data_IF_260868011626
#
_entry.id   IF_260868011626
#
_cell.length_a   1.000
_cell.length_b   1.000
_cell.length_c   1.000
_cell.angle_alpha   90.00
_cell.angle_beta   90.00
_cell.angle_gamma   90.00
#
_symmetry.space_group_name_H-M   'P 1'
#
loop_
_entity.id
_entity.type
_entity.pdbx_description
1 polymer ?
#
# COMPACT_ATOMS: atom_id res chain seq x y z
N UNK A 1 -11.71 -35.25 8.24
CA UNK A 1 -11.58 -34.21 7.85
C UNK A 1 -10.56 -34.33 6.55
N UNK A 2 -11.01 -34.84 5.34
CA UNK A 2 -9.83 -34.89 4.07
C UNK A 2 -9.68 -33.90 3.91
N UNK A 3 -7.90 -33.86 4.28
CA UNK A 3 -6.58 -32.56 3.89
C UNK A 3 -6.89 -32.58 2.19
N UNK A 4 -7.35 -31.61 1.49
CA UNK A 4 -7.20 -31.65 0.22
C UNK A 4 -5.73 -31.29 -0.40
N UNK A 5 -5.05 -32.66 -0.78
CA UNK A 5 -3.63 -32.49 -1.09
C UNK A 5 -3.70 -31.66 -2.69
N UNK A 6 -2.73 -30.87 -2.51
CA UNK A 6 -2.68 -29.57 -3.69
C UNK A 6 -2.08 -30.46 -4.92
N UNK A 7 -2.16 -30.63 -5.83
CA UNK A 7 -1.43 -31.20 -6.97
C UNK A 7 -0.28 -30.19 -7.52
N UNK A 8 0.74 -30.70 -8.69
CA UNK A 8 1.44 -29.59 -8.62
C UNK A 8 0.91 -28.72 -9.72
N UNK A 9 -0.01 -29.12 -10.90
CA UNK A 9 -0.32 -28.29 -11.92
C UNK A 9 -1.22 -26.98 -10.89
N UNK A 10 -2.03 -27.29 -9.55
CA UNK A 10 -2.66 -26.59 -9.28
C UNK A 10 -1.86 -25.05 -9.00
N UNK A 11 -0.66 -26.01 -8.35
CA UNK A 11 0.33 -25.23 -7.77
C UNK A 11 0.99 -23.81 -8.61
N UNK A 12 1.20 -24.67 -9.99
CA UNK A 12 1.89 -23.71 -10.64
C UNK A 12 1.37 -23.06 -11.69
N UNK A 13 0.10 -23.54 -11.76
CA UNK A 13 -1.05 -22.11 -12.35
C UNK A 13 -1.25 -21.04 -10.95
N UNK A 14 -1.56 -21.24 -10.00
CA UNK A 14 -1.68 -20.60 -8.78
C UNK A 14 -0.64 -19.59 -8.78
N UNK A 15 0.23 -19.87 -8.93
CA UNK A 15 1.78 -18.83 -8.59
C UNK A 15 1.77 -18.24 -9.93
N UNK A 16 1.71 -18.64 -11.09
CA UNK A 16 1.56 -17.65 -12.72
C UNK A 16 0.45 -16.56 -12.55
N UNK A 17 -0.31 -16.97 -12.39
CA UNK A 17 -2.23 -16.09 -12.12
C UNK A 17 -1.97 -15.01 -10.79
N UNK A 18 -1.90 -15.70 -9.65
CA UNK A 18 -1.52 -14.69 -8.63
C UNK A 18 -0.28 -13.40 -8.83
N UNK A 19 0.96 -14.08 -8.74
CA UNK A 19 1.79 -13.25 -9.55
C UNK A 19 1.47 -12.28 -10.36
N UNK A 20 1.08 -12.55 -11.79
CA UNK A 20 0.49 -11.47 -12.60
C UNK A 20 -0.24 -10.70 -12.17
N UNK A 21 -1.56 -10.80 -11.47
CA UNK A 21 -2.12 -9.78 -11.67
C UNK A 21 -1.73 -8.75 -9.73
N UNK A 22 -0.71 -9.57 -9.20
CA UNK A 22 0.28 -8.69 -8.28
C UNK A 22 1.28 -8.14 -8.97
N UNK A 23 1.87 -8.13 -10.18
CA UNK A 23 2.63 -7.36 -11.26
C UNK A 23 1.80 -6.36 -11.46
N UNK A 24 0.30 -7.01 -12.49
CA UNK A 24 -0.55 -5.45 -13.22
C UNK A 24 -1.25 -4.57 -12.07
N UNK A 25 -1.31 -5.08 -10.53
CA UNK A 25 -1.73 -3.79 -9.61
C UNK A 25 -0.43 -3.62 -9.15
N UNK A 26 0.70 -3.81 -9.11
CA UNK A 26 1.60 -2.66 -9.28
C UNK A 26 2.09 -1.51 -10.40
N UNK A 27 2.01 -2.07 -11.31
CA UNK A 27 2.33 -1.49 -12.79
C UNK A 27 1.51 -0.33 -12.37
N UNK A 28 -0.13 -0.50 -12.21
CA UNK A 28 -1.23 0.40 -12.45
C UNK A 28 -0.86 1.56 -10.97
N UNK A 29 -0.29 1.10 -9.63
CA UNK A 29 0.27 1.59 -8.85
C UNK A 29 1.00 2.89 -9.78
N UNK A 30 2.28 2.05 -9.84
CA UNK A 30 3.32 3.39 -10.05
C UNK A 30 2.81 4.23 -11.03
N UNK A 31 1.96 3.63 -12.35
CA UNK A 31 1.52 4.51 -13.31
C UNK A 31 0.84 5.76 -12.80
N UNK A 32 -0.43 5.50 -11.90
CA UNK A 32 -1.25 6.22 -11.47
C UNK A 32 -0.33 7.65 -10.66
N UNK A 33 0.45 7.03 -9.86
CA UNK A 33 0.90 7.78 -8.55
C UNK A 33 2.19 8.60 -10.05
N UNK A 34 2.76 7.62 -10.29
CA UNK A 34 3.88 8.81 -11.91
C UNK A 34 2.97 9.91 -11.97
N UNK A 35 2.01 9.84 -12.75
CA UNK A 35 0.68 10.70 -13.27
C UNK A 35 -0.05 11.62 -12.54
N UNK A 36 -0.23 11.66 -11.02
CA UNK A 36 -0.73 12.35 -10.32
C UNK A 36 0.34 13.18 -9.38
N UNK A 37 1.04 12.12 -8.94
CA UNK A 37 2.15 12.60 -8.02
C UNK A 37 3.38 12.42 -7.95
N UNK A 38 4.34 12.82 -7.24
CA UNK A 38 5.82 12.09 -6.98
C UNK A 38 5.75 10.78 -6.75
N UNK A 39 6.77 10.22 -6.77
CA UNK A 39 6.82 8.74 -6.54
C UNK A 39 7.86 8.94 -4.92
N UNK A 40 6.97 7.99 -4.06
CA UNK A 40 7.29 8.06 -2.77
C UNK A 40 8.16 6.96 -2.57
N UNK A 41 8.52 6.49 -1.03
CA UNK A 41 9.59 5.58 -0.32
C UNK A 41 8.58 4.34 -0.59
N UNK A 42 7.29 4.68 -0.43
CA UNK A 42 6.48 3.66 0.01
C UNK A 42 6.05 2.83 -1.84
N UNK A 43 6.16 3.45 -2.91
CA UNK A 43 6.26 3.16 -4.59
C UNK A 43 7.15 2.66 -4.55
N UNK A 44 8.75 2.62 -4.08
CA UNK A 44 9.82 2.31 -4.25
C UNK A 44 10.01 0.43 -3.78
N UNK A 45 9.56 0.82 -2.54
CA UNK A 45 9.36 -0.64 -1.82
C UNK A 45 8.07 -1.67 -2.27
N UNK A 46 6.98 -1.18 -2.99
CA UNK A 46 6.58 -1.88 -3.72
C UNK A 46 6.59 -2.53 -4.98
N UNK A 47 7.85 -0.97 -5.75
CA UNK A 47 8.28 -2.32 -6.64
C UNK A 47 9.49 -3.64 -6.71
N UNK A 48 10.17 -3.33 -5.41
CA UNK A 48 10.79 -4.16 -5.27
C UNK A 48 10.21 -5.34 -4.94
N UNK A 49 9.13 -5.35 -3.86
CA UNK A 49 8.56 -6.39 -4.04
C UNK A 49 7.69 -7.58 -5.30
N UNK A 50 7.50 -6.22 -6.03
CA UNK A 50 7.15 -7.10 -7.29
C UNK A 50 8.93 -7.55 -8.30
N UNK A 51 9.30 -6.99 -8.13
CA UNK A 51 10.66 -7.90 -8.77
C UNK A 51 11.20 -9.00 -7.90
N UNK A 52 11.32 -8.89 -6.76
CA UNK A 52 11.30 -9.94 -5.79
C UNK A 52 10.49 -10.98 -6.27
N UNK A 53 9.35 -10.49 -6.75
CA UNK A 53 7.70 -11.31 -6.69
C UNK A 53 8.44 -12.44 -8.29
N UNK A 54 8.29 -11.59 -8.94
CA UNK A 54 8.86 -12.26 -9.78
C UNK A 54 10.20 -13.14 -10.06
N UNK A 55 11.04 -12.80 -9.25
CA UNK A 55 12.05 -13.77 -9.30
C UNK A 55 11.75 -15.21 -8.33
N UNK A 56 10.72 -14.74 -7.09
CA UNK A 56 10.10 -16.14 -6.27
C UNK A 56 9.47 -16.77 -7.29
N UNK A 57 8.43 -16.00 -8.29
CA UNK A 57 8.19 -17.24 -9.21
C UNK A 57 8.67 -18.03 -10.27
N UNK A 58 9.72 -17.34 -10.79
CA UNK A 58 10.70 -18.09 -11.65
C UNK A 58 11.93 -19.03 -10.84
N UNK A 59 12.02 -18.74 -9.80
CA UNK A 59 12.59 -19.75 -8.98
C UNK A 59 12.29 -20.80 -8.55
N UNK A 60 11.02 -20.51 -7.74
CA UNK A 60 9.93 -21.39 -7.98
C UNK A 60 9.46 -22.55 -8.91
N UNK A 61 8.85 -22.06 -10.06
CA UNK A 61 9.21 -23.21 -10.79
C UNK A 61 9.82 -23.92 -11.31
N UNK A 62 11.35 -23.54 -11.05
CA UNK A 62 12.63 -23.90 -11.26
C UNK A 62 12.66 -24.89 -10.36
N UNK A 63 12.05 -24.83 -8.88
CA UNK A 63 12.31 -25.93 -7.60
C UNK A 63 11.24 -27.25 -8.17
N UNK A 64 10.07 -26.71 -8.29
CA UNK A 64 8.85 -27.76 -8.78
C UNK A 64 9.23 -28.89 -10.17
N UNK A 65 10.37 -28.41 -11.03
CA UNK A 65 10.58 -28.95 -12.21
C UNK A 65 11.45 -30.18 -11.62
N UNK A 66 12.12 -31.15 -12.42
CA UNK A 66 12.96 -32.33 -12.45
C UNK A 66 14.11 -32.10 -12.53
N UNK A 67 14.60 -32.19 -11.13
CA UNK A 67 15.62 -31.64 -11.12
C UNK A 67 16.87 -32.89 -10.94
N UNK A 68 16.50 -33.61 -11.91
CA UNK A 68 17.12 -35.23 -12.35
C UNK A 68 18.80 -34.71 -12.58
N UNK A 69 19.21 -33.59 -13.52
CA UNK A 69 20.69 -33.09 -14.34
C UNK A 69 21.27 -32.13 -13.58
N UNK A 70 20.58 -31.61 -12.47
CA UNK A 70 21.32 -30.45 -11.92
C UNK A 70 22.32 -30.77 -10.78
N UNK A 71 23.22 -30.11 -10.69
CA UNK A 71 24.51 -30.05 -9.48
C UNK A 71 23.68 -30.06 -8.10
N UNK A 72 24.22 -30.22 -7.24
CA UNK A 72 24.19 -30.36 -5.96
C UNK A 72 24.62 -28.38 -5.49
N UNK A 73 24.66 -27.68 -5.59
CA UNK A 73 25.11 -26.35 -6.02
C UNK A 73 23.96 -25.71 -6.48
N UNK A 74 23.44 -25.91 -7.68
CA UNK A 74 22.28 -25.40 -8.12
C UNK A 74 21.36 -25.74 -7.67
N UNK A 75 20.81 -26.93 -6.77
CA UNK A 75 19.99 -27.41 -6.59
C UNK A 75 19.27 -26.00 -4.98
N UNK A 76 21.15 -25.98 -4.53
CA UNK A 76 21.14 -25.20 -3.61
C UNK A 76 20.95 -23.87 -3.49
N UNK A 77 21.09 -23.18 -4.28
CA UNK A 77 20.87 -21.71 -5.33
C UNK A 77 19.60 -22.09 -5.02
N UNK A 78 18.62 -22.44 -6.26
CA UNK A 78 17.29 -22.28 -6.14
C UNK A 78 16.48 -22.59 -4.91
N UNK A 79 17.04 -23.26 -3.91
CA UNK A 79 16.32 -23.15 -2.69
C UNK A 79 16.55 -22.23 -1.93
N UNK A 80 17.88 -21.09 -1.99
CA UNK A 80 18.08 -19.84 -1.30
C UNK A 80 17.18 -18.71 -2.35
N UNK A 81 17.17 -19.11 -3.13
CA UNK A 81 16.22 -18.01 -3.89
C UNK A 81 15.05 -18.25 -3.84
N UNK A 82 14.33 -19.03 -3.48
CA UNK A 82 12.79 -19.63 -2.99
C UNK A 82 12.78 -18.82 -2.04
N UNK A 83 13.49 -19.52 -0.95
CA UNK A 83 13.29 -19.04 0.31
C UNK A 83 13.67 -17.42 0.55
N UNK A 84 14.44 -16.78 0.26
CA UNK A 84 14.58 -15.53 0.49
C UNK A 84 14.18 -14.72 -0.23
N UNK A 85 13.72 -14.66 -1.49
CA UNK A 85 12.58 -13.85 -2.57
C UNK A 85 11.21 -14.16 -2.06
N UNK A 86 10.57 -15.41 -0.96
CA UNK A 86 9.69 -15.10 -0.11
C UNK A 86 9.50 -14.00 0.99
N UNK A 87 10.78 -14.16 1.74
CA UNK A 87 10.60 -13.74 2.58
C UNK A 87 11.05 -11.80 2.72
N UNK A 88 12.02 -11.64 1.67
CA UNK A 88 11.80 -10.17 1.18
C UNK A 88 10.58 -9.43 0.23
N UNK A 89 9.64 -10.25 -0.33
CA UNK A 89 8.68 -9.59 -0.90
C UNK A 89 7.80 -9.77 0.11
N UNK A 90 7.38 -10.40 1.40
CA UNK A 90 6.77 -9.88 2.60
C UNK A 90 7.17 -9.39 3.51
N UNK A 91 8.60 -8.92 3.65
CA UNK A 91 8.76 -8.44 4.24
C UNK A 91 8.83 -6.49 3.75
N UNK A 92 9.61 -6.34 2.27
CA UNK A 92 9.24 -4.80 1.57
C UNK A 92 7.53 -5.24 1.49
N UNK A 93 7.09 -5.92 1.15
CA UNK A 93 5.13 -5.54 1.09
C UNK A 93 4.87 -4.66 2.49
N UNK A 94 5.09 -5.05 3.79
CA UNK A 94 4.89 -4.84 4.48
C UNK A 94 5.85 -3.53 5.13
N UNK A 95 6.53 -3.22 4.64
CA UNK A 95 7.31 -1.98 4.73
C UNK A 95 6.69 -0.72 3.90
N UNK A 96 6.55 -1.19 2.44
CA UNK A 96 5.48 -0.45 1.47
C UNK A 96 4.01 0.23 2.77
N UNK A 97 3.58 -0.67 3.41
CA UNK A 97 2.77 -0.42 3.86
C UNK A 97 2.98 0.58 5.28
N UNK A 98 3.71 0.33 5.95
CA UNK A 98 4.42 1.51 6.72
C UNK A 98 5.08 2.72 6.15
N UNK A 99 5.39 3.04 5.09
CA UNK A 99 5.32 4.01 4.45
C UNK A 99 4.53 4.38 4.76
N UNK A 100 3.60 4.03 4.35
CA UNK A 100 2.10 4.74 3.43
C UNK A 100 1.55 5.21 4.94
N UNK A 101 1.74 4.55 5.92
CA UNK A 101 1.19 5.20 7.10
C UNK A 101 1.90 6.24 8.24
N UNK A 102 3.18 6.04 7.90
CA UNK A 102 4.07 7.48 7.56
C UNK A 102 3.71 8.61 7.24
N UNK A 103 3.64 8.00 5.57
CA UNK A 103 3.11 9.39 5.39
C UNK A 103 1.92 10.21 5.76
N UNK A 104 0.94 9.47 6.02
CA UNK A 104 -0.47 9.52 6.69
C UNK A 104 0.10 10.45 7.94
N UNK A 105 0.85 10.17 8.63
CA UNK A 105 0.98 10.42 9.78
C UNK A 105 1.58 11.69 10.33
N UNK A 106 1.25 12.25 11.06
CA UNK A 106 1.58 13.59 11.65
C UNK A 106 2.22 13.84 13.00
N UNK A 107 3.39 14.81 13.05
CA UNK A 107 3.95 14.75 14.64
C UNK A 107 4.83 13.95 15.27
N UNK A 108 4.70 13.48 16.62
CA UNK A 108 5.25 12.44 17.64
C UNK A 108 5.20 10.94 16.58
N UNK A 109 4.02 10.75 16.25
CA UNK A 109 3.49 9.57 15.70
C UNK A 109 4.58 9.07 14.80
N UNK A 110 5.12 9.96 13.68
CA UNK A 110 5.56 9.38 12.51
C UNK A 110 6.87 9.69 12.96
N UNK A 111 7.33 10.34 13.53
CA UNK A 111 8.83 9.47 14.27
C UNK A 111 8.87 8.08 14.94
N UNK A 112 7.84 7.93 15.92
CA UNK A 112 7.80 6.58 16.64
C UNK A 112 7.55 5.32 15.21
N UNK A 113 6.76 5.88 14.55
CA UNK A 113 6.79 4.63 13.10
C UNK A 113 7.99 4.56 12.46
N UNK A 114 8.76 5.72 12.13
CA UNK A 114 10.48 5.69 11.68
C UNK A 114 10.98 4.53 12.06
N UNK A 115 10.75 5.06 13.50
CA UNK A 115 11.56 4.33 14.57
C UNK A 115 11.25 2.15 14.61
N UNK A 116 9.60 2.39 14.45
CA UNK A 116 9.37 0.79 14.35
C UNK A 116 9.83 -0.03 12.72
N UNK A 117 9.90 1.09 11.40
CA UNK A 117 10.29 0.69 10.38
C UNK A 117 11.71 0.37 10.25
N UNK A 118 12.50 1.16 11.07
CA UNK A 118 13.82 0.73 11.39
C UNK A 118 14.00 -0.69 12.07
N UNK A 119 13.64 -0.64 13.08
CA UNK A 119 13.49 -2.25 13.66
C UNK A 119 13.13 -3.14 13.02
N UNK A 120 11.74 -3.08 12.13
CA UNK A 120 11.28 -4.10 11.43
C UNK A 120 12.44 -4.46 10.29
N UNK A 121 13.17 -3.45 9.61
CA UNK A 121 14.03 -3.81 8.65
C UNK A 121 15.53 -4.45 9.16
N UNK A 122 16.00 -4.13 10.43
CA UNK A 122 16.90 -4.73 11.10
C UNK A 122 16.58 -6.28 11.57
N UNK A 123 14.80 -6.42 11.90
CA UNK A 123 14.81 -7.60 12.26
C UNK A 123 15.09 -9.10 11.05
N UNK A 124 14.37 -8.61 9.81
CA UNK A 124 14.00 -9.00 9.03
C UNK A 124 15.60 -9.25 8.27
N UNK A 125 16.81 -8.12 8.17
CA UNK A 125 18.50 -8.71 8.67
C UNK A 125 18.71 -9.97 8.95
N UNK A 126 18.49 -9.69 10.24
CA UNK A 126 18.77 -10.68 11.31
C UNK A 126 17.97 -11.99 11.12
N UNK A 127 17.33 -12.28 10.36
CA UNK A 127 16.48 -13.40 10.82
C UNK A 127 16.61 -13.92 8.85
N UNK A 128 17.11 -12.92 7.87
CA UNK A 128 17.78 -13.60 6.79
C UNK A 128 19.65 -14.10 6.94
N UNK A 129 20.18 -13.72 8.25
CA UNK A 129 21.38 -13.91 8.27
C UNK A 129 21.32 -15.36 9.20
N UNK A 130 20.69 -15.53 10.19
CA UNK A 130 19.96 -16.58 10.53
C UNK A 130 19.66 -17.73 10.12
N UNK A 131 18.98 -17.36 8.94
CA UNK A 131 18.82 -18.66 8.03
C UNK A 131 19.43 -19.10 6.89
N UNK A 132 20.97 -17.91 6.76
CA UNK A 132 21.86 -18.62 5.97
C UNK A 132 22.74 -19.12 6.90
N UNK A 133 23.18 -18.71 8.17
CA UNK A 133 23.93 -19.10 9.01
C UNK A 133 23.39 -21.01 9.77
N UNK A 134 22.14 -20.99 9.83
CA UNK A 134 21.85 -22.29 9.61
C UNK A 134 22.01 -23.10 8.72
N UNK A 135 21.80 -22.50 8.00
CA UNK A 135 21.42 -23.52 6.47
C UNK A 135 23.44 -23.79 6.09
N UNK A 136 23.93 -23.04 6.20
CA UNK A 136 25.44 -23.29 5.65
C UNK A 136 26.31 -23.67 7.22
N UNK A 137 25.73 -23.29 8.23
CA UNK A 137 26.32 -24.14 9.31
C UNK A 137 27.19 -25.48 9.75
N UNK A 138 28.03 -25.43 10.51
CA UNK A 138 27.99 -26.95 10.70
C UNK A 138 27.18 -28.42 10.83
N UNK A 139 26.26 -27.85 10.98
CA UNK A 139 24.92 -28.53 11.33
C UNK A 139 24.01 -28.86 9.75
N UNK A 140 25.13 -28.11 8.61
CA UNK A 140 23.87 -28.54 7.22
C UNK A 140 23.91 -29.73 6.64
N UNK A 141 23.41 -30.30 6.98
CA UNK A 141 23.18 -31.84 6.02
C UNK A 141 22.45 -31.49 4.86
N UNK A 142 23.33 -31.54 3.89
CA UNK A 142 23.27 -31.30 2.44
C UNK A 142 22.86 -32.68 2.14
N UNK A 143 22.37 -34.00 2.28
CA UNK A 143 22.72 -35.31 2.20
C UNK A 143 21.80 -35.30 0.76
N UNK A 144 22.05 -36.69 0.07
CA UNK A 144 21.64 -36.92 -1.31
C UNK A 144 19.92 -37.30 -1.27
N UNK A 145 19.55 -37.30 0.27
CA UNK A 145 18.31 -37.66 0.89
C UNK A 145 17.25 -36.24 0.94
N UNK A 146 17.97 -35.55 1.52
CA UNK A 146 17.79 -34.48 2.31
C UNK A 146 18.01 -32.84 1.39
N UNK A 147 17.28 -32.45 0.46
CA UNK A 147 17.88 -31.56 0.26
C UNK A 147 17.18 -29.99 -0.17
N UNK A 148 16.71 -29.81 1.17
CA UNK A 148 15.94 -28.99 2.01
C UNK A 148 16.26 -28.98 3.12
N UNK A 149 16.98 -27.55 3.49
CA UNK A 149 16.86 -26.97 5.09
C UNK A 149 16.34 -27.18 5.76
N UNK A 150 15.80 -28.06 6.68
CA UNK A 150 14.98 -27.91 7.97
C UNK A 150 15.39 -26.51 8.54
N UNK A 151 14.37 -25.43 8.35
CA UNK A 151 14.35 -23.81 9.08
C UNK A 151 13.98 -24.89 10.29
N UNK A 152 14.39 -24.11 11.55
CA UNK A 152 14.51 -24.28 12.71
C UNK A 152 12.99 -23.83 13.42
N UNK A 153 12.03 -24.78 13.64
CA UNK A 153 10.82 -24.11 13.93
C UNK A 153 10.45 -22.57 15.07
N UNK A 154 11.83 -22.73 16.01
CA UNK A 154 11.91 -21.03 16.45
C UNK A 154 12.41 -19.76 15.77
N UNK A 155 12.75 -20.17 14.53
CA UNK A 155 13.27 -19.35 13.60
C UNK A 155 11.58 -18.97 13.12
N UNK A 156 11.02 -20.02 12.38
CA UNK A 156 9.57 -19.70 12.09
C UNK A 156 8.41 -18.91 13.17
N UNK A 157 8.49 -19.60 14.28
CA UNK A 157 7.97 -18.79 15.52
C UNK A 157 8.37 -17.12 15.49
N UNK A 158 9.75 -16.86 15.45
CA UNK A 158 10.21 -15.67 15.63
C UNK A 158 9.77 -14.54 14.26
N UNK A 159 9.91 -15.01 13.39
CA UNK A 159 9.31 -14.38 11.82
C UNK A 159 7.64 -14.64 12.19
N UNK A 160 6.81 -15.60 12.32
CA UNK A 160 5.42 -15.05 12.44
C UNK A 160 4.91 -14.17 13.60
N UNK A 161 5.71 -14.54 15.00
CA UNK A 161 5.37 -13.26 16.07
C UNK A 161 5.42 -11.90 15.26
N UNK A 162 6.60 -11.84 15.09
CA UNK A 162 7.39 -10.36 14.58
C UNK A 162 6.14 -9.67 14.17
N UNK A 163 5.99 -10.71 12.46
CA UNK A 163 4.78 -10.28 11.35
C UNK A 163 3.34 -10.02 11.96
N UNK A 164 3.08 -10.84 13.08
CA UNK A 164 1.66 -10.42 13.62
C UNK A 164 1.48 -9.16 14.53
N UNK A 165 2.92 -9.08 15.80
CA UNK A 165 2.97 -7.81 15.97
C UNK A 165 3.20 -6.63 15.42
N UNK A 166 4.14 -6.48 14.51
CA UNK A 166 4.16 -5.63 13.36
C UNK A 166 3.19 -5.04 12.44
N UNK A 167 2.46 -5.90 12.36
CA UNK A 167 0.52 -5.71 11.52
C UNK A 167 -0.54 -5.55 12.82
N UNK A 168 -0.49 -5.79 14.18
CA UNK A 168 -0.94 -5.03 15.26
C UNK A 168 -0.32 -3.85 15.38
N UNK A 169 0.97 -3.35 15.84
CA UNK A 169 1.23 -2.02 15.80
C UNK A 169 0.86 -1.26 14.64
N UNK A 170 1.09 -1.62 13.00
CA UNK A 170 0.38 -0.87 12.07
C UNK A 170 -1.09 -0.66 12.18
N UNK A 171 -2.15 -1.66 12.82
CA UNK A 171 -3.54 -0.81 13.29
C UNK A 171 -3.76 -0.67 14.41
N UNK A 172 -2.79 -0.33 15.73
CA UNK A 172 -3.25 0.45 16.50
C UNK A 172 -2.87 1.74 16.51
N UNK A 173 -1.86 1.94 15.89
CA UNK A 173 -1.36 3.49 15.70
C UNK A 173 -2.00 4.46 15.12
N UNK A 174 -3.20 4.61 14.00
CA UNK A 174 -3.52 5.35 13.24
C UNK A 174 -5.06 5.33 14.05
N UNK A 175 -5.47 4.07 14.78
CA UNK A 175 -7.02 4.21 15.61
C UNK A 175 -6.60 5.27 16.26
N UNK A 176 -5.59 5.57 16.90
CA UNK A 176 -5.37 6.29 18.44
C UNK A 176 -4.73 7.65 18.06
N UNK A 177 -4.93 8.08 16.93
CA UNK A 177 -5.26 9.41 16.41
C UNK A 177 -6.25 9.71 15.96
N UNK A 178 -7.15 8.45 15.02
CA UNK A 178 -8.16 8.85 14.54
C UNK A 178 -9.23 9.46 14.94
N UNK A 179 -9.37 8.71 16.18
CA UNK A 179 -10.76 8.86 17.57
C UNK A 179 -10.35 10.24 17.95
N UNK A 180 -9.34 11.20 18.07
CA UNK A 180 -10.04 12.62 18.09
C UNK A 180 -9.86 13.46 17.01
N UNK A 181 -9.78 13.25 16.01
CA UNK A 181 -9.61 14.14 14.64
C UNK A 181 -11.11 14.08 13.74
N UNK A 182 -11.61 14.96 13.21
CA UNK A 182 -12.93 15.10 12.33
C UNK A 182 -11.45 14.92 10.74
N UNK A 183 -11.44 13.30 10.26
CA UNK A 183 -10.87 13.16 8.90
C UNK A 183 -11.38 12.88 7.72
N UNK A 184 -11.40 13.52 6.84
CA UNK A 184 -11.40 13.72 5.65
C UNK A 184 -12.15 12.17 5.00
N UNK A 185 -13.24 12.20 4.51
CA UNK A 185 -13.14 11.31 3.66
C UNK A 185 -12.53 10.04 3.02
N UNK A 186 -11.24 10.53 2.23
CA UNK A 186 -10.08 10.13 1.92
C UNK A 186 -9.15 9.46 2.82
N UNK A 187 -8.57 10.32 3.93
CA UNK A 187 -7.94 9.91 4.75
C UNK A 187 -8.90 8.59 5.60
N UNK A 188 -10.29 8.33 5.96
CA UNK A 188 -10.88 7.20 6.68
C UNK A 188 -10.62 6.41 5.67
N UNK A 189 -11.24 6.40 4.07
CA UNK A 189 -10.98 5.25 3.29
C UNK A 189 -9.58 4.30 2.95
N UNK A 190 -8.81 5.41 3.13
CA UNK A 190 -7.14 4.74 3.27
C UNK A 190 -6.57 3.52 4.54
N UNK A 191 -6.96 4.34 5.87
CA UNK A 191 -7.53 3.46 6.83
C UNK A 191 -7.91 2.81 7.23
N UNK A 192 -9.00 2.33 6.42
CA UNK A 192 -9.80 1.06 6.70
C UNK A 192 -9.18 0.45 5.39
N UNK A 193 -8.65 0.49 4.34
CA UNK A 193 -8.35 -0.06 3.41
C UNK A 193 -6.76 -0.67 4.00
N UNK A 194 -5.89 0.11 4.91
CA UNK A 194 -4.78 -0.28 5.62
C UNK A 194 -5.06 -1.25 6.34
N UNK A 195 -6.07 -1.21 7.22
CA UNK A 195 -7.18 -1.81 8.44
C UNK A 195 -7.06 -3.45 7.81
N UNK A 196 -7.72 -3.53 6.78
CA UNK A 196 -8.22 -4.66 6.03
C UNK A 196 -7.18 -5.19 5.26
N UNK A 197 -5.85 -4.46 4.62
CA UNK A 197 -5.38 -5.17 4.39
C UNK A 197 -4.02 -5.74 5.35
N UNK A 198 -3.86 -5.38 6.80
CA UNK A 198 -3.04 -5.81 7.35
C UNK A 198 -3.54 -7.10 8.35
N UNK A 199 -5.14 -7.38 8.40
CA UNK A 199 -5.35 -8.64 8.79
C UNK A 199 -5.97 -9.73 7.31
N UNK A 200 -5.38 -9.30 6.55
CA UNK A 200 -5.20 -10.27 5.54
C UNK A 200 -4.27 -11.07 5.39
N UNK A 201 -2.93 -9.93 5.49
CA UNK A 201 -1.56 -10.23 5.59
C UNK A 201 -1.57 -11.59 6.74
N UNK A 202 -1.97 -11.13 8.11
CA UNK A 202 -1.90 -11.80 9.37
C UNK A 202 -2.72 -12.82 9.10
N UNK A 203 -3.83 -13.42 8.39
CA UNK A 203 -4.79 -14.85 8.40
C UNK A 203 -3.98 -15.51 7.27
N UNK A 204 -2.93 -15.08 6.53
CA UNK A 204 -2.37 -15.61 5.09
C UNK A 204 -1.23 -16.01 5.98
N UNK A 205 -0.57 -15.69 6.62
CA UNK A 205 1.02 -15.48 7.44
C UNK A 205 0.48 -16.73 8.43
N UNK A 206 -0.30 -16.88 9.30
CA UNK A 206 -0.51 -17.71 9.90
C UNK A 206 -1.04 -19.10 9.60
N UNK A 207 -2.06 -19.32 8.10
CA UNK A 207 -2.14 -20.12 7.44
C UNK A 207 -1.04 -20.85 6.49
N UNK A 208 0.12 -20.42 6.51
CA UNK A 208 1.35 -20.79 5.87
C UNK A 208 2.36 -21.10 7.16
N UNK A 209 1.82 -20.68 7.80
CA UNK A 209 3.08 -21.24 9.74
C UNK A 209 2.16 -22.47 10.19
N UNK A 210 1.52 -22.78 10.16
CA UNK A 210 0.23 -23.65 10.28
C UNK A 210 1.01 -24.80 9.26
N UNK A 211 0.82 -24.74 7.89
CA UNK A 211 0.64 -25.73 7.20
C UNK A 211 2.62 -26.12 7.30
N UNK A 212 3.10 -25.37 7.94
CA UNK A 212 5.14 -25.57 7.88
C UNK A 212 4.89 -26.26 9.30
N UNK A 213 4.17 -26.00 10.38
CA UNK A 213 4.25 -26.56 11.41
C UNK A 213 4.03 -28.06 11.53
N UNK A 214 2.74 -27.90 10.91
CA UNK A 214 1.49 -29.26 11.19
C UNK A 214 1.86 -30.06 10.37
N UNK A 215 2.71 -29.70 9.00
CA UNK A 215 2.85 -30.86 7.72
C UNK A 215 4.53 -30.81 7.61
N UNK A 216 5.21 -30.35 8.62
CA UNK A 216 6.99 -30.04 7.99
C UNK A 216 7.33 -30.04 6.84
N UNK A 217 6.55 -29.32 5.92
CA UNK A 217 6.68 -28.94 4.31
C UNK A 217 5.74 -29.37 3.53
N UNK A 218 6.44 -29.92 2.86
CA UNK A 218 5.71 -30.43 1.19
C UNK A 218 4.30 -29.38 0.49
N UNK A 219 3.77 -30.06 -0.41
CA UNK A 219 3.00 -29.56 -1.16
C UNK A 219 1.69 -28.02 -0.95
N UNK A 220 1.01 -28.45 0.58
CA UNK A 220 0.64 -27.63 1.19
C UNK A 220 1.19 -26.55 1.57
N UNK A 221 2.22 -26.57 2.30
CA UNK A 221 2.96 -25.43 2.70
C UNK A 221 3.79 -24.53 1.54
N UNK A 222 3.83 -25.69 0.41
CA UNK A 222 4.32 -24.47 -0.62
C UNK A 222 3.32 -23.69 -1.33
N UNK A 223 1.88 -24.41 -1.40
CA UNK A 223 0.99 -23.80 -1.96
C UNK A 223 0.31 -22.69 -0.90
N UNK A 224 0.45 -22.76 0.23
CA UNK A 224 0.22 -21.71 1.28
C UNK A 224 0.77 -20.68 0.96
N UNK A 225 2.61 -20.62 0.83
CA UNK A 225 3.78 -19.92 0.72
C UNK A 225 3.59 -19.04 -1.01
N UNK A 226 2.74 -19.71 -1.85
CA UNK A 226 2.42 -18.83 -3.02
C UNK A 226 1.25 -18.15 -2.86
N UNK A 227 0.43 -18.03 -2.28
CA UNK A 227 -0.56 -17.44 -1.78
C UNK A 227 -0.34 -16.49 -1.10
N UNK A 228 0.45 -16.70 -0.01
CA UNK A 228 1.00 -15.25 1.05
C UNK A 228 1.78 -14.48 0.42
N UNK A 229 3.10 -14.71 -0.53
CA UNK A 229 3.51 -14.15 -1.41
C UNK A 229 2.69 -12.99 -2.51
N UNK A 230 1.97 -13.72 -3.15
CA UNK A 230 0.75 -13.28 -3.84
C UNK A 230 -0.33 -12.27 -3.12
N UNK A 231 -0.66 -12.44 -2.01
CA UNK A 231 -1.34 -12.01 -1.30
C UNK A 231 -0.84 -10.42 -0.67
N UNK A 232 0.95 -11.25 -0.56
CA UNK A 232 1.24 -9.70 0.51
C UNK A 232 1.73 -8.35 -0.94
N UNK A 233 1.63 -9.30 -2.18
CA UNK A 233 2.05 -7.95 -2.86
C UNK A 233 0.45 -7.66 -3.54
N UNK A 234 -0.79 -8.31 -3.76
CA UNK A 234 -1.72 -7.75 -3.83
C UNK A 234 -1.98 -6.89 -2.87
N UNK A 235 -1.86 -6.66 -1.81
CA UNK A 235 -2.56 -6.02 -0.51
C UNK A 235 -1.46 -4.68 -0.50
N UNK A 236 -0.15 -5.03 -0.46
CA UNK A 236 0.76 -3.47 -0.36
C UNK A 236 0.46 -2.48 -1.40
N UNK A 237 -0.49 -2.85 -3.06
CA UNK A 237 -1.35 -2.06 -3.59
C UNK A 237 -2.38 -1.56 -3.64
N UNK A 238 -3.28 -2.18 -2.57
CA UNK A 238 -4.88 -2.18 -2.37
C UNK A 238 -4.76 -0.88 -1.76
N UNK A 239 -4.23 -0.19 -0.97
CA UNK A 239 -4.65 1.22 -0.84
C UNK A 239 -4.89 2.28 -1.70
N UNK A 240 -4.56 1.90 -3.19
CA UNK A 240 -4.06 3.10 -4.00
C UNK A 240 -4.84 2.92 -5.39
N UNK A 241 -5.65 1.44 -5.65
CA UNK A 241 -6.62 0.63 -6.32
C UNK A 241 -8.01 1.37 -5.60
N UNK A 242 -7.96 1.16 -4.19
CA UNK A 242 -9.18 1.45 -3.38
C UNK A 242 -9.46 3.35 -3.75
N UNK A 243 -8.20 3.87 -3.53
CA UNK A 243 -8.48 5.16 -3.18
C UNK A 243 -8.86 5.46 -4.80
N UNK A 244 -8.55 4.72 -5.73
CA UNK A 244 -8.90 5.39 -7.08
C UNK A 244 -10.43 5.11 -8.06
N UNK A 245 -11.05 3.73 -7.23
CA UNK A 245 -12.04 3.23 -7.30
C UNK A 245 -13.01 4.09 -6.58
N UNK A 246 -12.65 5.02 -5.72
CA UNK A 246 -13.52 6.03 -5.00
C UNK A 246 -13.32 7.11 -5.55
N UNK A 247 -12.32 7.39 -6.02
CA UNK A 247 -12.27 8.74 -6.93
C UNK A 247 -13.05 8.63 -7.89
N UNK A 248 -13.09 7.77 -8.73
CA UNK A 248 -13.92 7.43 -9.79
C UNK A 248 -15.66 7.56 -9.77
N UNK A 249 -15.85 6.98 -8.66
CA UNK A 249 -17.37 7.18 -8.24
C UNK A 249 -18.02 8.51 -7.71
N UNK A 250 -16.73 9.73 -7.24
CA UNK A 250 -17.19 10.58 -6.48
C UNK A 250 -16.88 11.44 -7.90
N UNK A 251 -16.42 11.12 -8.94
CA UNK A 251 -16.78 11.98 -9.89
C UNK A 251 -17.61 11.97 -10.83
N UNK A 252 -18.30 10.60 -11.17
CA UNK A 252 -19.72 10.15 -11.49
C UNK A 252 -20.51 10.76 -10.60
N UNK A 253 -21.00 11.25 -9.46
CA UNK A 253 -21.39 11.40 -8.74
C UNK A 253 -21.68 12.93 -8.63
N UNK A 254 -20.25 13.80 -9.00
CA UNK A 254 -20.74 15.37 -8.91
C UNK A 254 -20.68 15.55 -10.43
N UNK A 255 -20.80 14.91 -11.86
CA UNK A 255 -21.26 14.53 -13.23
C UNK A 255 -22.57 14.83 -12.88
N UNK A 256 -23.25 13.60 -12.39
CA UNK A 256 -24.51 13.93 -12.15
C UNK A 256 -25.62 15.27 -11.80
N UNK A 257 -24.86 15.42 -10.74
CA UNK A 257 -25.74 16.63 -9.90
C UNK A 257 -25.51 17.32 -10.81
N UNK A 258 -24.19 18.14 -11.63
CA UNK A 258 -24.02 19.20 -12.72
C UNK A 258 -24.79 19.23 -14.03
N UNK A 259 -25.28 17.72 -14.38
CA UNK A 259 -26.65 17.57 -15.51
C UNK A 259 -27.78 18.01 -14.89
N UNK A 260 -28.06 17.80 -13.53
CA UNK A 260 -29.10 17.73 -12.91
C UNK A 260 -29.61 19.45 -12.55
N UNK A 261 -28.54 19.83 -11.86
CA UNK A 261 -28.74 21.64 -12.13
C UNK A 261 -28.64 22.51 -13.49
N UNK A 262 -28.42 22.18 -14.59
CA UNK A 262 -28.04 22.25 -15.54
C UNK A 262 -29.30 22.57 -16.46
N UNK A 263 -30.52 21.70 -15.79
CA UNK A 263 -32.17 21.59 -16.33
C UNK A 263 -32.65 22.34 -15.41
N UNK A 264 -32.19 23.36 -14.34
CA UNK A 264 -33.36 23.72 -13.57
C UNK A 264 -33.16 25.23 -13.73
N UNK A 265 -33.42 25.51 -15.30
CA UNK A 265 -33.45 26.86 -15.61
C UNK A 265 -35.03 27.58 -14.50
N UNK A 266 -34.12 28.46 -13.67
CA UNK A 266 -35.30 29.24 -12.74
C UNK A 266 -35.93 30.43 -13.69
N UNK A 267 -36.98 29.98 -14.78
CA UNK A 267 -37.76 30.92 -15.65
C UNK A 267 -38.35 32.32 -14.47
N UNK A 268 -37.96 33.08 -14.10
CA UNK A 268 -38.43 33.91 -13.27
C UNK A 268 -39.42 34.80 -14.33
N UNK A 269 -41.01 34.51 -14.12
CA UNK A 269 -41.79 34.93 -14.80
C UNK A 269 -41.89 36.12 -14.03
N UNK A 270 -41.48 37.63 -14.71
CA UNK A 270 -41.88 38.97 -14.11
C UNK A 270 -43.13 39.08 -14.50
N UNK A 271 -44.06 39.57 -13.68
CA UNK A 271 -45.36 40.17 -13.53
C UNK A 271 -45.30 41.39 -14.67
N UNK A 272 -46.23 40.98 -15.87
CA UNK A 272 -46.29 42.82 -16.35
C UNK A 272 -47.61 42.94 -15.87
N UNK A 273 -47.11 44.43 -15.29
CA UNK A 273 -48.55 45.05 -14.53
C UNK A 273 -48.13 46.07 -13.10
N UNK A 274 -47.36 46.71 -13.89
CA UNK A 274 -47.36 48.09 -12.98
C UNK A 274 -46.87 49.42 -13.80
N UNK A 275 -47.31 50.93 -13.19
CA UNK A 275 -47.37 51.82 -14.77
C UNK A 275 -46.00 52.68 -14.18
N UNK A 276 -45.91 53.70 -14.94
CA UNK A 276 -44.40 54.22 -15.07
C UNK A 276 -44.89 55.33 -13.81
N UNK A 277 -43.80 55.37 -12.81
CA UNK A 277 -44.05 56.44 -12.16
C UNK A 277 -43.32 56.51 -10.69
N UNK A 278 -41.75 57.40 -10.86
CA UNK A 278 -41.02 57.74 -9.55
C UNK A 278 -39.91 56.63 -9.36
N UNK A 279 -38.86 57.03 -9.30
CA UNK A 279 -37.36 56.75 -9.99
C UNK A 279 -36.82 55.60 -8.42
N UNK A 280 -36.37 54.12 -8.36
CA UNK A 280 -35.42 53.83 -7.70
C UNK A 280 -34.66 52.95 -8.33
N UNK A 281 -33.31 53.37 -7.68
CA UNK A 281 -31.86 52.64 -8.20
C UNK A 281 -31.73 51.26 -7.83
N UNK A 282 -32.39 50.42 -9.06
CA UNK A 282 -31.69 48.77 -9.05
C UNK A 282 -29.90 48.41 -9.04
N UNK A 283 -29.58 48.05 -7.87
CA UNK A 283 -28.28 47.19 -7.72
C UNK A 283 -28.28 46.34 -8.75
N UNK A 284 -27.34 46.35 -9.68
CA UNK A 284 -27.08 45.46 -10.51
C UNK A 284 -26.74 43.49 -9.42
N UNK A 285 -27.81 42.69 -9.44
CA UNK A 285 -26.80 41.10 -9.27
C UNK A 285 -26.37 40.68 -10.36
N UNK A 286 -24.92 40.83 -10.08
CA UNK A 286 -24.02 40.23 -11.08
C UNK A 286 -24.19 38.64 -10.42
N UNK A 287 -24.67 37.73 -11.30
CA UNK A 287 -24.73 36.46 -11.22
C UNK A 287 -23.60 36.13 -11.67
N UNK A 288 -22.70 35.64 -10.58
CA UNK A 288 -21.29 34.93 -11.11
C UNK A 288 -21.36 34.13 -11.34
N UNK A 289 -21.32 33.44 -12.64
CA UNK A 289 -21.02 32.28 -13.20
C UNK A 289 -19.27 32.12 -13.21
N UNK A 290 -19.19 30.89 -12.33
CA UNK A 290 -17.47 30.67 -11.98
C UNK A 290 -16.94 29.99 -13.09
N UNK A 291 -16.94 30.17 -14.14
CA UNK A 291 -16.38 29.99 -15.70
C UNK A 291 -15.46 30.73 -16.04
N UNK A 292 -14.89 31.65 -15.56
CA UNK A 292 -13.69 32.38 -15.89
C UNK A 292 -12.69 32.95 -15.08
N UNK A 293 -11.69 32.35 -14.21
CA UNK A 293 -10.44 32.36 -13.74
C UNK A 293 -9.63 30.87 -14.17
N UNK A 294 -9.46 30.86 -15.13
CA UNK A 294 -8.34 29.69 -15.69
C UNK A 294 -8.10 30.16 -17.06
N UNK A 295 -7.41 31.40 -17.59
CA UNK A 295 -6.69 31.85 -18.68
C UNK A 295 -6.24 33.03 -18.96
N UNK A 296 -4.90 33.25 -18.92
CA UNK A 296 -3.72 34.27 -18.42
C UNK A 296 -3.04 34.10 -17.18
N UNK A 297 -2.01 33.91 -17.13
CA UNK A 297 -1.02 34.56 -16.96
C UNK A 297 0.29 33.84 -17.25
N UNK A 298 0.90 34.25 -18.15
CA UNK A 298 2.70 33.85 -18.15
C UNK A 298 3.49 34.50 -18.62
N UNK A 299 4.14 34.82 -18.02
CA UNK A 299 5.63 35.60 -18.07
C UNK A 299 5.14 37.09 -17.71
N UNK A 300 6.45 37.89 -17.52
CA UNK A 300 7.81 38.40 -17.77
C UNK A 300 8.09 39.29 -16.54
N UNK A 301 9.61 39.04 -15.69
CA UNK A 301 10.89 39.96 -15.04
C UNK A 301 10.75 41.20 -14.58
N UNK A 302 11.56 40.87 -13.48
CA UNK A 302 12.78 41.73 -12.24
C UNK A 302 12.50 42.90 -11.96
N UNK A 303 12.81 43.04 -10.76
CA UNK A 303 13.67 43.71 -10.22
C UNK A 303 14.17 43.76 -9.02
N UNK A 304 15.39 43.53 -8.22
CA UNK A 304 15.59 44.45 -6.58
C UNK A 304 15.15 43.77 -5.37
N UNK A 305 16.49 43.31 -4.67
CA UNK A 305 16.26 43.36 -3.17
C UNK A 305 16.63 44.73 -2.39
N UNK A 306 16.56 44.92 -1.08
CA UNK A 306 16.37 44.00 -0.09
C UNK A 306 15.84 44.67 1.09
N UNK A 307 14.58 44.88 2.04
CA UNK A 307 15.03 45.65 3.38
C UNK A 307 14.04 44.45 4.51
N UNK A 308 15.02 44.86 5.72
CA UNK A 308 14.98 44.33 7.03
C UNK A 308 13.93 44.62 8.03
N UNK A 309 13.62 44.14 8.82
CA UNK A 309 13.20 44.42 10.26
C UNK A 309 11.96 44.34 10.66
N UNK A 310 11.85 43.68 12.11
CA UNK A 310 11.45 43.81 13.48
C UNK A 310 10.31 44.22 13.35
N UNK A 311 8.83 44.30 13.63
CA UNK A 311 8.06 45.04 14.46
C UNK A 311 6.73 44.08 15.39
N UNK A 312 7.05 43.78 16.46
CA UNK A 312 6.67 43.70 17.10
C UNK A 312 5.20 44.60 17.63
N UNK A 313 3.82 43.74 18.29
CA UNK A 313 3.09 45.35 19.01
C UNK A 313 1.59 45.58 18.11
N UNK A 314 0.85 45.57 18.91
CA UNK A 314 -0.33 45.13 20.28
C UNK A 314 -1.46 45.52 19.91
N UNK A 315 -2.63 44.68 20.34
CA UNK A 315 -4.18 44.77 20.39
C UNK A 315 -4.68 45.30 19.66
N UNK A 316 -5.90 45.46 19.61
CA UNK A 316 -6.85 45.17 20.37
C UNK A 316 -8.56 44.87 19.79
N UNK A 317 -9.11 43.98 20.33
CA UNK A 317 -11.07 44.12 20.54
C UNK A 317 -11.62 45.17 19.70
N UNK A 318 -12.27 44.92 18.77
CA UNK A 318 -13.55 45.41 18.55
C UNK A 318 -15.25 44.51 18.05
N UNK A 319 -16.02 44.39 18.88
CA UNK A 319 -16.91 44.14 18.49
C UNK A 319 -17.89 44.54 17.48
N UNK A 320 -18.83 43.97 16.78
CA UNK A 320 -19.97 44.08 15.50
C UNK A 320 -21.04 43.83 15.86
N UNK A 321 -21.49 44.91 16.21
CA UNK A 321 -23.89 45.14 16.26
C UNK A 321 -23.91 44.67 14.39
#
# INVERSE_FOLDING_TARGET
MTMYTPTILALRVTNFVLTLIGVLATCFRLWRRKTTTHIWWDDIWAALAMILGIIFMTSFEIFFQNQTSHTLATKTTIYYLVAQSYLAVNGAARISILFIVIRISVGRVRYFLKWIAAIFLLTWFILTAQLLWTCEGKNADWGPSHLICAVPLRVAIVQLTTDVLSDFILIVTPLRHVWKIKLSRSQKIRIIAIFSSTIAMTIVSVNHAYWLIVDGGGLSEALAAVIQNSVSLLVCNFSVIIAFIFQIAAEDARGSYHVEAGTLSLRCKVPSGVPSGTGVRIERTEVITLDSLGSLHGNTTKIGQPFDTDRKDFLMEQDCT
#
